data_IF_548013650953
#
_entry.id   IF_548013650953
#
_cell.length_a   1.000
_cell.length_b   1.000
_cell.length_c   1.000
_cell.angle_alpha   90.00
_cell.angle_beta   90.00
_cell.angle_gamma   90.00
#
_symmetry.space_group_name_H-M   'P 1'
#
loop_
_entity.id
_entity.type
_entity.pdbx_description
1 polymer ?
#
# COMPACT_ATOMS: atom_id res chain seq x y z
N UNK A 1 14.51 8.23 -6.60
CA UNK A 1 15.15 9.64 -6.39
C UNK A 1 15.18 9.85 -5.10
N UNK A 2 16.46 10.56 -4.29
CA UNK A 2 16.46 10.98 -3.26
C UNK A 2 14.89 11.76 -2.64
N UNK A 3 14.68 11.62 -1.29
CA UNK A 3 13.52 11.78 -0.40
C UNK A 3 13.68 13.80 -0.49
N UNK A 4 12.68 14.41 -0.62
CA UNK A 4 12.73 15.98 -0.40
C UNK A 4 11.73 16.27 0.70
N UNK A 5 12.90 17.08 1.75
CA UNK A 5 12.49 17.39 3.10
C UNK A 5 12.15 18.39 3.34
N UNK A 6 11.30 19.16 3.94
CA UNK A 6 11.04 20.39 4.61
C UNK A 6 11.73 20.00 6.16
N UNK A 7 12.51 20.91 6.82
CA UNK A 7 12.80 21.35 8.45
C UNK A 7 11.70 22.72 8.61
N UNK A 8 10.94 22.54 9.22
CA UNK A 8 10.77 23.79 10.82
C UNK A 8 11.14 23.81 11.49
N UNK A 9 11.85 25.12 12.02
CA UNK A 9 12.32 25.08 13.27
C UNK A 9 12.68 26.65 13.70
N UNK A 10 12.01 27.51 14.52
CA UNK A 10 12.38 28.61 14.84
C UNK A 10 13.81 28.95 14.96
N UNK A 11 14.85 28.26 15.39
CA UNK A 11 15.64 27.93 15.15
C UNK A 11 16.94 27.83 14.37
N UNK A 12 16.95 28.85 13.47
CA UNK A 12 18.15 28.30 12.00
C UNK A 12 19.08 27.61 12.31
N UNK A 13 20.13 27.45 13.49
CA UNK A 13 20.54 26.44 13.96
C UNK A 13 20.52 25.19 13.96
N UNK A 14 19.91 24.80 14.41
CA UNK A 14 19.15 23.61 13.69
C UNK A 14 18.44 23.18 12.89
N UNK A 15 18.04 23.95 11.97
CA UNK A 15 18.23 24.09 10.71
C UNK A 15 18.96 23.30 9.93
N UNK A 16 19.93 24.43 9.95
CA UNK A 16 21.65 24.37 9.68
C UNK A 16 21.96 23.00 9.89
N UNK A 17 21.71 22.90 11.28
CA UNK A 17 22.37 21.40 11.51
C UNK A 17 21.79 20.26 10.43
N UNK A 18 20.29 20.20 10.51
CA UNK A 18 19.69 18.82 9.64
C UNK A 18 20.37 19.05 8.26
N UNK A 19 20.81 19.95 7.61
CA UNK A 19 21.01 20.27 6.27
C UNK A 19 22.40 19.77 6.28
N UNK A 20 23.27 19.88 6.97
CA UNK A 20 24.41 19.26 7.13
C UNK A 20 24.69 17.79 6.84
N UNK A 21 23.67 17.53 8.18
CA UNK A 21 24.08 16.16 8.10
C UNK A 21 22.85 15.18 7.26
N UNK A 22 21.82 15.72 6.68
CA UNK A 22 20.88 14.88 5.41
C UNK A 22 21.10 15.18 3.78
N UNK A 23 21.93 16.25 4.02
CA UNK A 23 22.13 16.60 2.31
C UNK A 23 23.19 15.69 1.75
N UNK A 24 24.47 15.38 2.36
CA UNK A 24 25.32 14.35 2.30
C UNK A 24 25.13 12.85 2.33
N UNK A 25 23.92 12.37 2.46
CA UNK A 25 23.05 11.66 2.67
C UNK A 25 22.18 11.33 1.21
N UNK A 26 22.40 12.47 0.72
CA UNK A 26 21.42 12.55 -0.62
C UNK A 26 20.45 13.13 -0.88
N UNK A 27 20.08 13.54 0.74
CA UNK A 27 18.19 14.33 0.42
C UNK A 27 18.16 15.74 -0.36
N UNK A 28 17.24 15.64 -0.47
CA UNK A 28 17.06 17.26 -1.01
C UNK A 28 16.36 18.06 -0.01
N UNK A 29 16.97 19.10 0.57
CA UNK A 29 16.29 19.54 2.35
C UNK A 29 16.15 21.32 2.15
N UNK A 30 15.39 21.58 2.22
CA UNK A 30 14.65 23.04 2.57
C UNK A 30 13.91 23.37 3.98
N UNK A 31 14.67 24.71 4.73
CA UNK A 31 14.04 24.95 5.65
C UNK A 31 13.43 26.18 6.11
N UNK A 32 12.99 26.29 6.62
CA UNK A 32 12.00 27.38 6.98
C UNK A 32 12.24 27.19 8.76
N UNK A 33 12.04 29.07 9.31
CA UNK A 33 11.84 29.22 10.51
C UNK A 33 10.37 29.26 11.22
N UNK A 34 9.00 28.94 10.47
CA UNK A 34 8.21 29.45 10.98
C UNK A 34 6.90 28.29 10.40
N UNK A 35 5.96 28.55 10.78
CA UNK A 35 4.42 27.44 10.52
C UNK A 35 4.01 28.26 9.03
N UNK A 36 3.40 30.03 8.86
CA UNK A 36 3.51 30.50 7.90
C UNK A 36 4.06 30.43 6.80
N UNK A 37 5.34 30.56 6.72
CA UNK A 37 6.24 29.89 6.10
C UNK A 37 6.23 28.49 5.48
N UNK A 38 6.61 27.79 5.78
CA UNK A 38 5.90 25.85 5.96
C UNK A 38 4.84 25.77 5.22
N UNK A 39 3.81 26.82 5.72
CA UNK A 39 2.31 26.16 4.61
C UNK A 39 2.37 26.93 2.92
N UNK A 40 2.99 27.82 2.54
CA UNK A 40 3.28 28.70 1.72
C UNK A 40 4.54 27.73 0.57
N UNK A 41 5.59 27.31 1.44
CA UNK A 41 6.19 26.16 0.16
C UNK A 41 5.56 25.03 0.44
N UNK A 42 4.67 23.96 1.42
CA UNK A 42 4.37 23.40 1.13
C UNK A 42 2.88 23.03 0.17
N UNK A 43 2.13 24.42 0.07
CA UNK A 43 1.59 24.95 -1.38
C UNK A 43 2.01 24.43 -2.42
N UNK A 44 3.10 24.69 -2.83
CA UNK A 44 3.86 25.15 -4.18
C UNK A 44 4.98 23.50 -3.99
N UNK A 45 5.34 23.19 -3.47
CA UNK A 45 6.36 22.27 -3.19
C UNK A 45 6.07 20.60 -3.42
N UNK A 46 6.75 20.04 -3.51
CA UNK A 46 6.24 18.33 -2.99
C UNK A 46 7.32 17.65 -2.89
N UNK A 47 6.77 17.48 -1.11
CA UNK A 47 7.85 17.43 0.10
C UNK A 47 7.55 16.10 0.24
N UNK A 48 8.52 14.47 0.49
CA UNK A 48 8.16 13.79 0.85
C UNK A 48 8.10 13.52 2.02
N UNK A 49 8.50 14.49 3.52
CA UNK A 49 8.66 14.46 4.95
C UNK A 49 8.76 15.78 4.93
N UNK A 50 7.74 16.26 6.00
CA UNK A 50 8.25 17.46 6.76
C UNK A 50 8.72 17.05 8.34
N UNK A 51 9.91 17.82 8.77
CA UNK A 51 10.49 17.54 10.13
C UNK A 51 10.17 19.00 11.24
N UNK A 52 9.19 18.76 12.00
CA UNK A 52 8.88 19.97 12.59
C UNK A 52 8.84 20.16 14.27
N UNK A 53 9.56 21.72 14.36
CA UNK A 53 9.59 21.63 16.24
C UNK A 53 8.02 21.61 16.48
N UNK A 54 7.90 21.24 17.82
CA UNK A 54 6.06 21.20 18.25
C UNK A 54 5.73 22.48 19.12
N UNK A 55 7.13 23.22 19.53
CA UNK A 55 7.00 24.04 20.35
C UNK A 55 7.81 25.46 19.60
N UNK A 56 6.59 26.08 19.10
CA UNK A 56 7.60 27.57 17.92
C UNK A 56 6.80 28.44 18.72
N UNK A 57 7.67 30.05 18.64
CA UNK A 57 6.62 30.82 19.44
C UNK A 57 5.70 31.72 18.29
N UNK A 58 4.40 31.77 18.76
CA UNK A 58 3.37 32.18 18.05
C UNK A 58 2.21 31.13 17.09
N UNK A 59 2.62 30.44 16.52
CA UNK A 59 1.86 29.15 16.18
C UNK A 59 2.18 28.05 16.34
N UNK A 60 1.63 26.78 17.13
CA UNK A 60 1.89 25.36 17.28
C UNK A 60 2.33 24.61 16.24
N UNK A 61 3.25 23.82 16.42
CA UNK A 61 4.01 22.86 15.13
C UNK A 61 2.38 21.80 15.04
N UNK A 62 1.77 21.54 16.15
CA UNK A 62 -0.06 20.88 15.88
C UNK A 62 -0.87 21.54 15.09
N UNK A 63 -0.50 22.53 14.73
CA UNK A 63 -1.69 23.08 14.00
C UNK A 63 -1.35 23.03 12.20
N UNK A 64 0.43 23.16 12.33
CA UNK A 64 1.22 22.55 11.46
C UNK A 64 0.67 21.11 10.62
N UNK A 65 0.73 20.30 11.52
CA UNK A 65 -0.07 18.77 11.52
C UNK A 65 -0.86 18.88 11.08
N UNK A 66 -2.08 19.52 11.39
CA UNK A 66 -3.42 18.91 11.12
C UNK A 66 -3.65 20.06 9.61
N UNK A 67 -2.96 21.16 9.82
CA UNK A 67 -3.01 21.73 8.02
C UNK A 67 -2.48 20.83 7.08
N UNK A 68 -1.18 20.27 7.29
CA UNK A 68 -0.50 19.16 6.37
C UNK A 68 -1.61 18.22 6.32
N UNK A 69 -2.65 17.12 7.09
CA UNK A 69 -2.72 16.16 7.41
C UNK A 69 -4.23 16.58 6.47
N UNK A 70 -5.11 17.81 6.20
CA UNK A 70 -6.16 18.46 5.76
C UNK A 70 -6.15 18.71 4.27
N UNK A 71 -4.45 19.16 3.50
CA UNK A 71 -4.32 18.88 2.92
C UNK A 71 -3.38 18.36 1.58
N UNK A 72 -2.84 17.65 2.40
CA UNK A 72 -1.67 16.29 1.65
C UNK A 72 -1.38 15.20 2.91
N UNK A 73 -2.34 14.29 2.84
CA UNK A 73 -2.29 13.46 4.21
C UNK A 73 -0.86 12.07 3.69
N UNK A 74 -0.18 12.69 2.17
CA UNK A 74 0.74 11.44 1.71
C UNK A 74 1.84 12.05 2.59
N UNK A 75 2.20 13.46 2.99
CA UNK A 75 3.33 13.89 3.78
C UNK A 75 3.66 12.59 4.48
N UNK A 76 4.75 12.44 4.66
CA UNK A 76 5.50 12.16 5.91
C UNK A 76 5.88 13.05 7.13
N UNK A 77 5.31 12.92 8.28
CA UNK A 77 5.49 13.80 9.27
C UNK A 77 6.41 13.46 10.35
N UNK A 78 7.59 13.51 10.84
CA UNK A 78 8.63 13.26 12.01
C UNK A 78 8.25 14.88 12.55
N UNK A 79 8.30 13.87 14.41
CA UNK A 79 8.49 15.88 15.18
C UNK A 79 9.36 15.81 15.83
N UNK A 80 9.96 17.05 15.99
CA UNK A 80 10.94 17.48 17.04
C UNK A 80 10.57 17.84 18.24
N UNK A 81 10.59 17.06 19.59
CA UNK A 81 10.87 17.71 20.85
C UNK A 81 11.53 17.62 21.79
N UNK A 82 11.94 18.59 22.70
CA UNK A 82 12.86 19.13 23.79
C UNK A 82 12.09 18.09 25.39
N UNK A 83 11.00 18.40 25.38
CA UNK A 83 11.15 17.31 26.25
C UNK A 83 9.47 16.46 26.84
N UNK A 84 9.47 15.07 26.14
CA UNK A 84 8.49 14.80 26.17
C UNK A 84 7.51 14.82 27.47
N UNK A 85 6.34 15.78 27.59
CA UNK A 85 5.13 15.38 28.18
C UNK A 85 4.09 14.15 27.65
N UNK A 86 3.70 13.58 28.39
CA UNK A 86 2.94 12.38 27.82
C UNK A 86 1.68 12.91 26.55
N UNK A 87 0.98 14.33 27.34
CA UNK A 87 -0.10 14.68 26.43
C UNK A 87 0.70 15.33 24.70
N UNK A 88 1.53 15.93 24.89
CA UNK A 88 2.09 16.44 23.25
C UNK A 88 2.27 14.91 22.54
N UNK A 89 2.61 13.74 22.88
CA UNK A 89 2.83 12.51 21.98
C UNK A 89 1.94 12.26 21.53
N UNK A 90 1.34 12.21 22.82
CA UNK A 90 -0.17 11.25 21.86
C UNK A 90 -1.13 12.45 21.46
N UNK A 91 -1.23 13.34 21.25
CA UNK A 91 -1.76 14.05 20.14
C UNK A 91 -1.11 14.31 18.70
N UNK A 92 0.47 13.94 18.98
CA UNK A 92 0.86 13.98 17.58
C UNK A 92 0.68 11.98 16.90
N UNK A 93 0.84 11.47 18.19
CA UNK A 93 0.42 10.18 17.54
C UNK A 93 -0.88 10.42 16.63
N UNK A 94 -2.24 10.55 17.75
CA UNK A 94 -3.12 10.88 16.82
C UNK A 94 -3.39 11.31 15.69
N UNK A 95 -2.74 12.33 15.53
CA UNK A 95 -2.63 12.97 14.07
C UNK A 95 -1.99 12.06 12.93
N UNK A 96 -1.38 10.97 13.31
CA UNK A 96 -0.51 10.20 12.49
C UNK A 96 0.13 10.64 12.22
N UNK A 97 1.19 11.33 12.84
CA UNK A 97 2.96 11.33 12.91
C UNK A 97 3.74 9.63 12.44
N UNK A 98 4.90 9.97 11.93
CA UNK A 98 5.28 8.38 11.83
C UNK A 98 6.14 8.32 12.87
N UNK A 99 7.11 9.14 13.21
CA UNK A 99 8.13 8.99 14.44
C UNK A 99 8.27 10.41 15.13
N UNK A 100 8.75 10.30 15.99
CA UNK A 100 9.08 11.70 16.90
C UNK A 100 10.83 11.79 16.79
N UNK A 101 11.55 12.84 17.20
CA UNK A 101 13.00 13.11 17.39
C UNK A 101 12.95 13.50 18.61
N UNK A 102 13.53 13.27 19.76
CA UNK A 102 13.96 14.26 21.12
C UNK A 102 15.11 15.08 20.64
N UNK A 103 14.71 16.32 21.25
CA UNK A 103 15.95 17.15 21.46
C UNK A 103 16.94 17.37 22.89
N UNK A 104 18.20 16.99 22.75
CA UNK A 104 19.05 16.89 21.82
C UNK A 104 19.07 15.64 21.05
N UNK A 105 19.40 15.33 19.84
CA UNK A 105 19.65 14.01 18.94
C UNK A 105 21.08 14.04 18.54
N UNK A 106 21.08 13.11 18.05
CA UNK A 106 22.51 12.72 16.94
C UNK A 106 22.20 12.27 15.79
N UNK A 107 23.90 13.06 15.22
CA UNK A 107 23.14 12.95 13.40
C UNK A 107 22.69 11.81 13.31
N UNK A 108 23.34 10.55 13.51
CA UNK A 108 22.65 8.80 13.40
C UNK A 108 21.06 8.51 13.47
N UNK A 109 20.46 9.57 14.70
CA UNK A 109 19.19 9.07 15.25
C UNK A 109 18.36 10.08 14.24
N UNK A 110 18.84 11.37 13.88
CA UNK A 110 18.17 12.00 12.59
C UNK A 110 18.50 11.19 11.07
N UNK A 111 19.46 10.54 11.08
CA UNK A 111 19.50 10.07 9.15
C UNK A 111 18.25 8.46 9.66
N UNK A 112 18.63 8.03 10.93
CA UNK A 112 17.67 6.71 10.98
C UNK A 112 16.51 7.21 10.93
N UNK A 113 15.41 7.70 11.42
CA UNK A 113 14.20 8.23 11.54
C UNK A 113 13.79 8.68 10.30
N UNK A 114 14.67 9.35 9.94
CA UNK A 114 14.67 10.34 8.75
C UNK A 114 14.27 9.19 7.54
N UNK A 115 15.29 8.21 7.09
CA UNK A 115 14.98 7.01 6.50
C UNK A 115 14.03 5.94 6.67
N UNK A 116 13.70 5.18 7.90
CA UNK A 116 12.67 5.21 8.74
C UNK A 116 11.45 6.19 7.61
N UNK A 117 11.05 7.07 7.64
CA UNK A 117 9.74 7.93 7.33
C UNK A 117 10.15 7.95 5.74
N UNK A 118 11.08 7.74 5.38
CA UNK A 118 10.83 8.16 3.78
C UNK A 118 10.50 6.81 3.12
N UNK A 119 10.93 5.37 4.19
CA UNK A 119 10.39 4.29 3.70
C UNK A 119 9.03 4.15 4.07
N UNK A 120 8.32 4.44 4.92
CA UNK A 120 7.10 4.79 5.25
C UNK A 120 6.28 5.08 4.30
N UNK A 121 6.67 5.99 3.93
CA UNK A 121 5.96 7.50 3.09
C UNK A 121 6.14 6.77 1.34
N UNK A 122 7.20 5.99 1.16
CA UNK A 122 7.19 5.38 -0.01
C UNK A 122 6.64 4.09 -0.21
N UNK A 123 6.47 3.10 0.91
CA UNK A 123 5.47 2.16 1.33
C UNK A 123 4.16 3.11 0.80
N UNK A 124 3.72 3.34 1.34
CA UNK A 124 2.66 4.44 0.91
C UNK A 124 2.54 4.90 -0.15
N UNK A 125 3.08 5.47 -0.98
CA UNK A 125 3.26 5.95 -2.25
C UNK A 125 3.29 4.49 -3.67
N UNK A 126 3.97 3.27 -2.93
CA UNK A 126 3.86 1.93 -3.69
C UNK A 126 2.93 1.32 -3.77
N UNK A 127 1.52 1.78 -2.77
CA UNK A 127 0.52 1.45 -2.84
C UNK A 127 -0.47 2.08 -3.90
N UNK A 128 -0.03 3.54 -3.76
CA UNK A 128 -0.72 4.32 -4.81
C UNK A 128 0.22 4.17 -6.01
N UNK A 129 0.32 3.17 -6.71
CA UNK A 129 0.99 3.12 -8.13
C UNK A 129 -0.19 3.86 -9.36
N UNK A 130 -0.21 4.78 -9.48
CA UNK A 130 -1.50 5.40 -10.28
C UNK A 130 -1.57 4.29 -11.43
N UNK A 131 -2.37 3.41 -11.58
CA UNK A 131 -3.63 2.20 -11.80
C UNK A 131 -4.00 2.94 -13.46
N UNK A 132 -3.44 2.09 -14.25
CA UNK A 132 -3.68 2.87 -15.54
C UNK A 132 -5.31 2.77 -15.83
N UNK A 133 -5.43 4.77 -14.89
CA UNK A 133 -6.80 5.18 -15.12
C UNK A 133 -7.61 4.94 -16.61
N UNK A 134 -6.77 4.78 -18.00
CA UNK A 134 -7.37 4.48 -18.99
C UNK A 134 -8.25 3.44 -19.25
N UNK A 135 -8.39 2.91 -18.93
CA UNK A 135 -8.95 1.00 -18.84
C UNK A 135 -9.67 1.15 -17.51
N UNK A 136 -9.79 1.64 -16.63
CA UNK A 136 -10.96 1.86 -15.33
C UNK A 136 -12.21 2.27 -16.42
N UNK A 137 -11.22 3.99 -16.76
CA UNK A 137 -12.81 4.99 -17.52
C UNK A 137 -13.51 4.53 -19.01
N UNK A 138 -12.68 3.74 -19.62
CA UNK A 138 -12.93 2.90 -20.74
C UNK A 138 -14.34 1.61 -20.08
N UNK A 139 -14.13 1.18 -18.97
CA UNK A 139 -14.82 0.14 -18.49
C UNK A 139 -16.01 0.66 -17.31
N UNK A 140 -15.86 2.07 -17.23
CA UNK A 140 -16.99 2.85 -16.07
C UNK A 140 -18.36 2.63 -16.91
N UNK A 141 -18.85 2.77 -18.03
CA UNK A 141 -19.82 2.32 -18.84
C UNK A 141 -20.31 1.05 -18.69
N UNK A 142 -19.24 -0.15 -18.49
CA UNK A 142 -19.64 -1.40 -18.15
C UNK A 142 -20.47 -1.36 -16.33
N UNK A 143 -19.50 -1.50 -15.74
CA UNK A 143 -19.66 -1.10 -14.10
C UNK A 143 -20.98 0.15 -14.16
N UNK A 144 -21.16 0.87 -14.13
CA UNK A 144 -22.38 1.74 -14.29
C UNK A 144 -23.73 0.41 -14.61
N UNK A 145 -23.24 0.19 -15.52
CA UNK A 145 -24.48 -0.95 -16.08
C UNK A 145 -25.02 -2.07 -15.46
N UNK A 146 -23.53 -2.38 -14.74
CA UNK A 146 -23.76 -3.34 -13.70
C UNK A 146 -24.56 -2.54 -12.36
N UNK A 147 -24.62 -1.83 -12.18
CA UNK A 147 -24.93 -0.89 -10.96
C UNK A 147 -26.58 -0.80 -10.73
N UNK A 148 -26.62 -0.31 -12.07
CA UNK A 148 -27.95 0.22 -12.26
C UNK A 148 -28.87 -1.32 -12.18
N UNK A 149 -28.34 -1.93 -13.21
CA UNK A 149 -29.34 -3.61 -12.50
C UNK A 149 -29.14 -4.04 -11.70
N UNK A 150 -28.42 -3.46 -10.60
CA UNK A 150 -28.65 -4.92 -8.92
C UNK A 150 -29.21 -3.26 -7.99
N UNK A 151 -29.10 -2.24 -8.68
CA UNK A 151 -29.52 -1.07 -7.65
C UNK A 151 -30.85 -1.45 -6.88
N UNK A 152 -31.81 -1.85 -6.75
CA UNK A 152 -32.89 -2.32 -6.32
C UNK A 152 -33.16 -3.46 -5.80
N UNK A 153 -32.27 -4.34 -5.79
CA UNK A 153 -31.65 -5.74 -4.48
C UNK A 153 -31.45 -5.14 -3.13
N UNK A 154 -31.76 -5.77 -2.30
CA UNK A 154 -31.52 -5.79 -0.82
C UNK A 154 -29.76 -6.55 -0.96
N UNK A 155 -29.20 -6.21 -0.21
CA UNK A 155 -27.64 -6.59 -0.72
C UNK A 155 -27.16 -6.40 -1.61
N UNK A 156 -27.27 -5.16 -2.97
CA UNK A 156 -26.74 -4.65 -3.90
C UNK A 156 -25.11 -5.26 -4.34
N UNK A 157 -24.31 -5.06 -3.22
CA UNK A 157 -22.97 -4.81 -2.63
C UNK A 157 -22.32 -6.06 -2.79
N UNK A 158 -22.49 -7.09 -2.71
CA UNK A 158 -21.94 -8.30 -3.25
C UNK A 158 -22.20 -9.04 -4.69
N UNK A 159 -22.84 -8.30 -5.37
CA UNK A 159 -23.38 -8.78 -6.66
C UNK A 159 -22.72 -8.13 -7.46
N UNK A 160 -22.75 -6.50 -7.05
CA UNK A 160 -22.00 -6.02 -7.93
C UNK A 160 -20.39 -5.44 -7.73
N UNK A 161 -19.68 -6.37 -6.85
CA UNK A 161 -18.55 -6.23 -6.32
C UNK A 161 -18.36 -7.62 -7.41
N UNK A 162 -18.69 -8.61 -7.37
CA UNK A 162 -18.00 -9.85 -7.91
C UNK A 162 -18.27 -9.24 -9.73
N UNK A 163 -19.59 -8.65 -10.06
CA UNK A 163 -19.51 -8.46 -11.59
C UNK A 163 -18.23 -7.23 -11.82
N UNK A 164 -18.26 -6.28 -10.83
CA UNK A 164 -17.26 -5.38 -11.00
C UNK A 164 -15.73 -6.16 -11.21
N UNK A 165 -15.61 -7.34 -10.55
CA UNK A 165 -14.27 -8.12 -10.34
C UNK A 165 -14.40 -8.78 -11.84
N UNK A 166 -15.69 -9.57 -12.31
CA UNK A 166 -15.17 -10.21 -13.56
C UNK A 166 -15.18 -9.28 -15.20
N UNK A 167 -15.45 -7.85 -14.68
CA UNK A 167 -15.04 -6.69 -15.74
C UNK A 167 -13.47 -6.36 -15.44
N UNK A 168 -13.26 -6.26 -14.25
CA UNK A 168 -12.01 -5.51 -14.21
C UNK A 168 -10.82 -6.36 -13.98
N UNK A 169 -11.37 -7.58 -13.46
CA UNK A 169 -10.01 -8.26 -12.95
C UNK A 169 -9.92 -8.59 -11.44
N UNK A 170 -9.86 -7.08 -10.95
CA UNK A 170 -9.85 -6.65 -9.42
C UNK A 170 -10.33 -5.47 -8.79
N UNK A 171 -10.49 -5.17 -7.63
CA UNK A 171 -11.43 -4.39 -7.38
C UNK A 171 -10.47 -3.28 -6.15
N UNK A 172 -10.02 -2.07 -7.34
CA UNK A 172 -8.91 -1.07 -6.34
C UNK A 172 -9.61 0.08 -6.02
N UNK A 173 -8.97 0.55 -5.20
CA UNK A 173 -9.66 1.92 -4.09
C UNK A 173 -10.46 2.09 -5.25
N UNK A 174 -9.89 3.23 -6.42
CA UNK A 174 -10.71 3.91 -7.17
C UNK A 174 -11.71 3.38 -7.36
N UNK A 175 -12.11 2.12 -7.69
CA UNK A 175 -13.41 1.47 -8.47
C UNK A 175 -14.01 1.27 -7.23
N UNK A 176 -13.58 0.95 -5.84
CA UNK A 176 -14.52 0.72 -4.77
C UNK A 176 -15.08 2.31 -4.40
N UNK A 177 -14.63 2.93 -4.81
CA UNK A 177 -15.09 4.73 -4.45
C UNK A 177 -16.22 5.13 -5.31
N UNK A 178 -16.01 4.58 -6.59
CA UNK A 178 -17.13 4.93 -7.40
C UNK A 178 -18.35 3.60 -7.15
N UNK A 179 -18.07 2.60 -6.51
CA UNK A 179 -19.35 1.73 -5.86
C UNK A 179 -20.59 2.26 -4.92
N UNK A 180 -18.99 2.95 -4.00
CA UNK A 180 -19.58 3.47 -3.07
C UNK A 180 -20.74 4.48 -2.91
N UNK A 181 -20.09 5.71 -3.73
CA UNK A 181 -20.43 6.61 -4.46
C UNK A 181 -22.17 6.23 -4.57
N UNK A 182 -22.53 5.37 -5.65
CA UNK A 182 -23.40 5.04 -6.71
C UNK A 182 -24.43 4.07 -5.94
N UNK A 183 -23.81 3.58 -5.15
CA UNK A 183 -24.96 2.60 -3.92
C UNK A 183 -25.41 3.43 -2.74
N UNK A 184 -24.47 4.71 -2.30
CA UNK A 184 -24.73 5.42 -1.49
C UNK A 184 -24.68 4.86 0.15
N UNK A 185 -23.16 4.16 -0.58
CA UNK A 185 -22.56 3.25 1.14
C UNK A 185 -21.53 4.03 1.39
N UNK A 186 -21.17 3.99 3.00
CA UNK A 186 -19.64 4.76 3.44
C UNK A 186 -18.61 3.75 2.20
N UNK A 187 -17.19 4.33 2.27
CA UNK A 187 -16.38 3.55 1.86
C UNK A 187 -15.64 2.96 2.85
N UNK A 188 -15.49 2.92 3.98
CA UNK A 188 -15.62 2.02 4.80
C UNK A 188 -16.11 0.54 4.37
N UNK A 189 -17.05 0.70 4.41
CA UNK A 189 -18.11 -0.37 4.48
C UNK A 189 -17.61 -1.06 3.32
N UNK A 190 -17.45 -0.63 2.01
CA UNK A 190 -17.12 -1.32 0.73
C UNK A 190 -15.71 -1.75 0.83
N UNK A 191 -14.82 -0.88 1.44
CA UNK A 191 -13.54 -2.08 1.37
C UNK A 191 -13.61 -2.91 2.70
N UNK A 192 -14.53 -3.07 3.59
CA UNK A 192 -14.21 -3.67 5.36
C UNK A 192 -14.69 -5.05 4.31
N UNK A 193 -16.10 -5.35 3.29
CA UNK A 193 -16.17 -6.17 2.42
C UNK A 193 -15.38 -7.44 1.59
N UNK A 194 -14.54 -6.16 0.54
CA UNK A 194 -13.52 -6.45 0.19
C UNK A 194 -12.15 -7.02 0.91
N UNK A 195 -12.10 -6.40 2.49
CA UNK A 195 -10.62 -7.38 2.94
C UNK A 195 -11.39 -8.46 3.15
N UNK A 196 -12.56 -8.54 3.85
CA UNK A 196 -13.11 -9.29 4.46
C UNK A 196 -13.24 -10.98 3.50
N UNK A 197 -13.69 -10.92 2.77
CA UNK A 197 -13.91 -12.24 1.96
C UNK A 197 -12.59 -12.31 0.99
N UNK A 198 -12.06 -13.41 0.62
CA UNK A 198 -10.79 -13.83 0.10
C UNK A 198 -11.16 -14.38 -1.61
N UNK A 199 -12.32 -13.88 -1.86
CA UNK A 199 -12.72 -14.11 -3.12
C UNK A 199 -12.52 -12.73 -4.00
N UNK A 200 -12.96 -11.60 -2.87
CA UNK A 200 -12.08 -10.48 -3.71
C UNK A 200 -10.93 -10.02 -3.94
N UNK A 201 -10.46 -9.56 -4.59
CA UNK A 201 -8.50 -9.27 -4.79
C UNK A 201 -8.93 -8.18 -5.12
N UNK A 202 -7.73 -6.70 -4.27
CA UNK A 202 -7.22 -5.49 -4.43
C UNK A 202 -6.42 -5.21 -5.30
N UNK A 203 -5.60 -6.60 -5.52
CA UNK A 203 -4.16 -6.36 -6.64
C UNK A 203 -4.87 -7.31 -7.44
N UNK A 204 -4.36 -6.53 -8.71
CA UNK A 204 -4.21 -7.13 -10.55
C UNK A 204 -3.81 -9.06 -10.06
N UNK A 205 -5.02 -9.88 -10.96
CA UNK A 205 -4.31 -11.04 -11.04
C UNK A 205 -4.15 -11.22 -12.32
N UNK A 206 -2.97 -12.36 -12.14
CA UNK A 206 -2.71 -12.98 -14.13
C UNK A 206 -4.09 -13.45 -15.12
N UNK A 207 -4.51 -13.70 -16.24
CA UNK A 207 -5.20 -13.98 -16.66
C UNK A 207 -5.53 -15.52 -16.21
N UNK A 208 -4.34 -16.68 -15.52
CA UNK A 208 -4.76 -17.39 -15.04
C UNK A 208 -4.38 -17.38 -13.81
N UNK A 209 -4.89 -17.93 -12.83
CA UNK A 209 -4.36 -17.66 -11.48
C UNK A 209 -4.12 -19.23 -10.84
N UNK A 210 -2.78 -19.50 -10.36
CA UNK A 210 -2.02 -20.52 -10.16
C UNK A 210 -2.13 -20.54 -8.25
N UNK A 211 -2.45 -21.63 -7.75
CA UNK A 211 -2.85 -21.62 -6.67
C UNK A 211 -2.30 -22.71 -6.19
N UNK A 212 -1.02 -23.17 -4.97
CA UNK A 212 -0.49 -24.12 -4.52
C UNK A 212 -0.73 -24.33 -3.21
N UNK A 213 -1.02 -25.68 -3.35
CA UNK A 213 -1.41 -25.97 -1.87
C UNK A 213 -0.23 -25.98 -0.82
N UNK A 214 -0.03 -25.49 0.75
CA UNK A 214 0.74 -25.47 1.26
C UNK A 214 0.24 -26.30 2.54
N UNK A 215 -0.72 -26.68 2.70
CA UNK A 215 -1.18 -27.62 3.64
C UNK A 215 -0.59 -28.74 3.83
N UNK A 216 -0.99 -29.40 5.38
CA UNK A 216 -0.03 -30.53 6.13
C UNK A 216 0.77 -31.73 4.84
N UNK A 217 -0.57 -32.08 4.11
CA UNK A 217 -0.35 -33.18 3.39
C UNK A 217 0.34 -33.42 2.27
N UNK A 218 0.22 -32.18 2.25
CA UNK A 218 0.91 -31.09 0.74
C UNK A 218 2.18 -31.48 1.36
N UNK A 219 2.56 -30.38 2.19
CA UNK A 219 3.76 -29.92 2.52
C UNK A 219 4.90 -31.09 2.76
N UNK A 220 4.36 -32.56 3.68
CA UNK A 220 4.79 -33.48 3.70
C UNK A 220 5.36 -33.80 2.42
N UNK A 221 4.56 -33.90 1.30
CA UNK A 221 4.95 -34.00 0.18
C UNK A 221 5.61 -33.34 -0.62
N UNK A 222 6.49 -32.62 0.12
CA UNK A 222 7.49 -31.47 -0.97
C UNK A 222 6.63 -30.20 -1.76
N UNK A 223 5.31 -30.31 -1.50
CA UNK A 223 4.88 -29.30 -2.06
C UNK A 223 5.40 -27.43 -2.14
N UNK A 224 6.41 -27.22 -1.34
CA UNK A 224 7.66 -26.77 -1.19
C UNK A 224 8.29 -26.04 -2.19
N UNK A 225 8.97 -27.26 -2.76
CA UNK A 225 10.32 -27.48 -4.14
C UNK A 225 9.04 -27.15 -5.45
N UNK A 226 7.95 -27.25 -5.65
CA UNK A 226 6.94 -27.20 -6.39
C UNK A 226 6.71 -25.85 -6.31
N UNK A 227 6.92 -25.24 -5.05
CA UNK A 227 6.49 -23.57 -5.08
C UNK A 227 8.09 -22.88 -5.73
N UNK A 228 8.63 -23.46 -5.23
CA UNK A 228 10.05 -22.80 -5.47
C UNK A 228 10.31 -22.96 -7.05
N UNK A 229 10.45 -23.70 -7.36
CA UNK A 229 10.40 -24.30 -9.27
C UNK A 229 9.59 -23.85 -9.80
N UNK A 230 8.32 -23.25 -9.40
CA UNK A 230 7.33 -22.23 -9.93
C UNK A 230 7.62 -20.84 -10.14
N UNK A 231 7.81 -20.59 -8.59
CA UNK A 231 8.89 -18.93 -8.21
C UNK A 231 9.66 -18.96 -9.92
N UNK A 232 11.12 -19.48 -9.58
CA UNK A 232 11.77 -19.80 -10.56
C UNK A 232 11.87 -19.99 -12.27
N UNK A 233 10.60 -20.58 -12.40
CA UNK A 233 9.60 -20.52 -14.25
C UNK A 233 9.19 -19.05 -14.64
N UNK A 234 8.38 -18.61 -13.27
CA UNK A 234 7.20 -17.70 -13.75
C UNK A 234 8.03 -16.31 -13.24
N UNK A 235 9.43 -16.28 -12.72
CA UNK A 235 10.01 -14.96 -12.49
C UNK A 235 9.30 -14.20 -11.35
N UNK A 236 8.35 -14.90 -10.61
CA UNK A 236 7.56 -14.11 -9.50
C UNK A 236 7.54 -14.70 -8.28
N UNK A 237 7.55 -13.74 -6.61
CA UNK A 237 7.22 -14.44 -5.49
C UNK A 237 5.56 -14.88 -5.31
N UNK A 238 5.48 -15.65 -4.54
CA UNK A 238 4.22 -15.73 -3.50
C UNK A 238 3.77 -14.80 -3.56
N UNK A 239 2.21 -14.51 -4.46
CA UNK A 239 1.32 -13.53 -4.01
C UNK A 239 1.66 -12.47 -5.38
N UNK A 240 2.35 -12.77 -6.13
CA UNK A 240 3.10 -11.85 -7.05
C UNK A 240 2.07 -12.23 -8.97
N UNK A 241 2.69 -11.58 -9.78
CA UNK A 241 1.70 -11.51 -10.89
C UNK A 241 3.46 -11.40 -12.04
N UNK A 242 3.00 -11.91 -13.24
CA UNK A 242 4.28 -11.95 -14.41
C UNK A 242 3.86 -10.56 -15.05
N UNK A 243 4.75 -10.00 -15.68
CA UNK A 243 5.42 -9.06 -16.35
C UNK A 243 4.54 -8.86 -17.81
N UNK A 244 4.54 -10.31 -17.80
CA UNK A 244 3.20 -10.56 -19.35
C UNK A 244 1.89 -10.38 -18.75
N UNK A 245 1.34 -10.30 -17.68
CA UNK A 245 0.21 -10.47 -17.18
C UNK A 245 -0.55 -11.53 -17.18
N UNK A 246 -0.16 -12.55 -17.60
CA UNK A 246 -0.44 -13.71 -17.91
C UNK A 246 -0.43 -14.93 -16.65
N UNK A 247 0.30 -14.93 -15.78
CA UNK A 247 0.00 -15.91 -14.67
C UNK A 247 0.13 -15.15 -13.31
N UNK A 248 -0.99 -15.42 -12.26
CA UNK A 248 -0.39 -15.21 -10.71
C UNK A 248 0.06 -15.86 -10.45
N UNK A 249 0.84 -16.31 -8.91
CA UNK A 249 0.84 -17.65 -8.27
C UNK A 249 0.27 -16.86 -6.93
N UNK A 250 -0.14 -17.83 -6.26
CA UNK A 250 -0.66 -17.54 -4.85
C UNK A 250 -1.06 -18.88 -4.34
N UNK A 251 -0.55 -19.04 -2.84
CA UNK A 251 -0.42 -19.83 -2.01
C UNK A 251 -1.50 -20.09 -1.06
N UNK A 252 -2.28 -21.57 -0.87
CA UNK A 252 -3.52 -21.70 0.22
C UNK A 252 -3.02 -22.60 1.23
N UNK A 253 -3.49 -22.44 1.92
CA UNK A 253 -3.56 -23.36 3.28
C UNK A 253 -4.70 -24.55 2.88
N UNK A 254 -5.24 -24.82 2.43
CA UNK A 254 -5.90 -26.22 2.15
C UNK A 254 -6.92 -25.77 0.55
N UNK A 255 -7.02 -27.53 0.13
CA UNK A 255 -7.65 -26.79 -1.27
C UNK A 255 -8.63 -28.41 -1.00
N UNK A 256 -8.60 -29.00 -0.35
CA UNK A 256 -9.80 -30.26 0.62
C UNK A 256 -9.27 -31.27 -0.71
N UNK A 257 -8.42 -31.63 -0.99
CA UNK A 257 -8.19 -32.83 -2.12
C UNK A 257 -6.76 -33.58 -1.63
N UNK A 258 -6.88 -33.68 -0.26
CA UNK A 258 -5.65 -34.31 0.33
C UNK A 258 -5.00 -35.69 -0.39
N UNK A 259 -5.85 -36.36 -0.32
CA UNK A 259 -5.80 -37.87 -1.57
C UNK A 259 -5.23 -37.17 -2.87
N UNK A 260 -4.89 -36.12 -3.31
CA UNK A 260 -4.21 -35.94 -4.81
C UNK A 260 -2.95 -35.23 -4.29
N UNK A 261 -2.42 -35.20 -2.75
CA UNK A 261 -1.56 -34.31 -2.83
C UNK A 261 -0.05 -34.88 -3.57
N UNK A 262 0.95 -33.46 -4.06
CA UNK A 262 0.81 -33.03 -4.05
C UNK A 262 -0.09 -31.75 -4.83
N UNK A 263 -0.99 -30.84 -4.14
CA UNK A 263 -1.96 -30.51 -5.34
C UNK A 263 -1.56 -28.98 -5.54
N UNK A 264 -1.84 -28.69 -7.08
CA UNK A 264 -1.81 -27.30 -7.83
C UNK A 264 -3.38 -27.06 -8.78
N UNK A 265 -3.77 -26.21 -8.46
CA UNK A 265 -4.88 -25.62 -9.52
C UNK A 265 -5.06 -24.41 -9.59
N UNK A 266 -5.09 -24.39 -11.32
CA UNK A 266 -4.85 -23.41 -12.26
C UNK A 266 -6.30 -23.31 -12.54
N UNK A 267 -6.71 -21.72 -12.08
CA UNK A 267 -8.09 -21.20 -12.52
C UNK A 267 -9.13 -22.75 -11.93
N UNK A 268 -9.97 -23.24 -12.65
CA UNK A 268 -10.30 -24.16 -11.85
C UNK A 268 -10.27 -25.69 -12.06
N UNK A 269 -8.80 -25.49 -12.89
CA UNK A 269 -8.54 -26.97 -13.03
C UNK A 269 -8.04 -27.61 -12.03
N UNK A 270 -7.89 -28.83 -11.80
CA UNK A 270 -7.37 -29.09 -10.51
C UNK A 270 -6.16 -30.27 -10.58
N UNK A 271 -4.94 -30.20 -10.70
CA UNK A 271 -4.02 -30.77 -10.90
C UNK A 271 -3.10 -31.72 -9.30
N UNK A 272 -3.27 -32.75 -9.43
CA UNK A 272 -2.73 -33.62 -8.39
C UNK A 272 -1.62 -34.45 -8.39
N UNK A 273 -1.11 -34.82 -7.44
CA UNK A 273 -0.15 -35.63 -7.91
C UNK A 273 1.22 -35.33 -8.57
N UNK A 274 1.13 -33.73 -8.35
CA UNK A 274 2.28 -32.90 -9.31
C UNK A 274 3.90 -33.14 -8.77
N UNK A 275 4.26 -33.01 -9.42
CA UNK A 275 6.23 -33.54 -9.51
C UNK A 275 6.51 -32.26 -9.47
N UNK A 276 7.48 -32.08 -8.92
CA UNK A 276 8.40 -30.47 -8.90
C UNK A 276 8.73 -30.70 -10.23
N UNK A 277 9.70 -31.64 -10.93
CA UNK A 277 10.05 -31.50 -12.12
C UNK A 277 8.75 -31.59 -13.07
N UNK A 278 7.80 -31.47 -13.48
CA UNK A 278 6.85 -31.57 -14.02
C UNK A 278 6.04 -30.38 -14.23
N UNK A 279 5.72 -29.99 -13.32
CA UNK A 279 5.18 -28.67 -12.62
C UNK A 279 4.88 -27.22 -14.18
N UNK A 280 6.01 -27.30 -14.93
CA UNK A 280 6.66 -26.15 -15.46
C UNK A 280 5.72 -26.65 -16.67
N UNK A 281 5.73 -27.84 -16.74
CA UNK A 281 5.18 -28.50 -18.28
C UNK A 281 2.91 -28.59 -18.65
N UNK A 282 2.99 -28.33 -17.03
CA UNK A 282 1.44 -28.09 -16.63
C UNK A 282 0.67 -26.48 -16.80
N UNK A 283 2.08 -25.41 -16.87
CA UNK A 283 1.85 -24.16 -16.54
C UNK A 283 1.59 -23.63 -17.88
N UNK A 284 2.99 -24.67 -18.86
CA UNK A 284 2.66 -23.87 -20.46
C UNK A 284 1.85 -24.74 -21.34
N UNK A 285 0.59 -25.60 -20.46
CA UNK A 285 -0.14 -26.03 -21.52
C UNK A 285 -1.04 -24.22 -21.48
N UNK A 286 -1.19 -23.81 -20.63
CA UNK A 286 -2.04 -22.42 -20.24
C UNK A 286 -1.36 -21.44 -20.87
N UNK A 287 -0.34 -21.50 -21.89
CA UNK A 287 0.31 -19.82 -22.54
C UNK A 287 0.06 -19.93 -23.42
#
# INVERSE_FOLDING_TARGET
MPGSILIVDDESVVIKSCERVLIPEGYNVSGVTGVAEAMEVLKNGDFDIVVTDLKMPGIDGLELIRWIRNNNSKIGIVVITGYPSQESIKDALELGIIDYLPKPFSPQLLIDVTEKAITAVRAQKVEEKPLDVRDVEKKLKEIMKVIDKNRNKPGALIPVLQQTQEIVGYLPPPVQRIIARELNIPVSQVHGVVSFYSFFTMKPKGKHNVRVCLGTACYVKRATEILEKLKEHLGIEAGGITDDKKFSLETVRCLGACGLAPVVVVDHDTHGSVDPVKVSKIIDQYN
#
